data_IF_700222155455
#
_entry.id   IF_700222155455
#
_cell.length_a   1.000
_cell.length_b   1.000
_cell.length_c   1.000
_cell.angle_alpha   90.00
_cell.angle_beta   90.00
_cell.angle_gamma   90.00
#
_symmetry.space_group_name_H-M   'P 1'
#
loop_
_entity.id
_entity.type
_entity.pdbx_description
1 polymer ?
#
# COMPACT_ATOMS: atom_id res chain seq x y z
N UNK A 1 18.92 5.81 -26.61
CA UNK A 1 18.85 4.88 -25.15
C UNK A 1 17.67 4.22 -24.80
N UNK A 2 16.87 3.17 -24.09
CA UNK A 2 15.99 3.02 -23.90
C UNK A 2 16.50 3.29 -22.29
N UNK A 3 16.25 3.50 -21.49
CA UNK A 3 16.40 3.42 -19.86
C UNK A 3 15.29 2.67 -19.26
N UNK A 4 15.55 1.69 -18.82
CA UNK A 4 14.84 0.55 -17.94
C UNK A 4 14.80 1.72 -16.29
N UNK A 5 13.24 2.04 -16.05
CA UNK A 5 12.50 2.07 -15.27
C UNK A 5 12.31 1.45 -14.00
N UNK A 6 13.33 0.83 -13.04
CA UNK A 6 12.55 0.11 -12.28
C UNK A 6 12.08 0.96 -10.96
N UNK A 7 10.48 0.43 -10.82
CA UNK A 7 9.77 1.39 -10.11
C UNK A 7 9.46 0.29 -8.61
N UNK A 8 10.26 1.20 -7.29
CA UNK A 8 9.77 -0.06 -6.02
C UNK A 8 8.95 0.60 -5.21
N UNK A 9 8.40 -0.37 -4.64
CA UNK A 9 6.76 -0.07 -4.38
C UNK A 9 6.97 0.17 -2.77
N UNK A 10 6.11 0.83 -2.08
CA UNK A 10 6.32 0.83 -0.72
C UNK A 10 4.73 0.55 -0.09
N UNK A 11 4.34 -0.28 0.53
CA UNK A 11 2.70 -0.03 1.05
C UNK A 11 2.46 0.89 2.31
N UNK A 12 1.74 1.99 2.46
CA UNK A 12 0.95 3.15 3.00
C UNK A 12 -0.53 2.42 3.95
N UNK A 13 -0.42 2.49 5.23
CA UNK A 13 -1.46 2.36 6.16
C UNK A 13 -2.65 3.70 5.96
N UNK A 14 -3.90 3.17 5.16
CA UNK A 14 -4.72 4.32 5.37
C UNK A 14 -5.29 4.83 6.41
N UNK A 15 -4.69 4.18 7.61
CA UNK A 15 -5.35 5.25 8.78
C UNK A 15 -4.12 6.24 9.47
N UNK A 16 -3.09 5.12 9.34
CA UNK A 16 -1.62 6.18 10.02
C UNK A 16 -0.85 6.80 8.83
N UNK A 17 -1.19 6.37 7.93
CA UNK A 17 -0.24 6.88 7.07
C UNK A 17 1.11 6.10 7.07
N UNK A 18 1.51 5.26 8.22
CA UNK A 18 2.95 4.30 8.28
C UNK A 18 3.19 3.50 6.89
N UNK A 19 4.65 3.69 6.77
CA UNK A 19 5.04 3.31 5.62
C UNK A 19 5.57 1.70 5.60
N UNK A 20 5.52 1.08 4.61
CA UNK A 20 5.90 -0.92 4.82
C UNK A 20 7.07 -0.81 3.61
N UNK A 21 8.57 -1.44 3.55
CA UNK A 21 8.73 -1.91 2.68
C UNK A 21 10.42 -0.73 2.66
N UNK A 22 10.44 0.56 3.56
CA UNK A 22 11.33 1.39 3.13
C UNK A 22 12.29 0.99 3.86
N UNK A 23 13.94 1.49 3.49
CA UNK A 23 13.98 2.02 2.37
C UNK A 23 13.69 1.27 0.92
N UNK A 24 14.37 0.25 0.79
CA UNK A 24 14.41 -0.87 -0.45
C UNK A 24 13.22 -0.69 -1.51
N UNK A 25 11.71 -0.99 -0.73
CA UNK A 25 10.89 -1.47 -1.43
C UNK A 25 10.35 -2.60 -1.75
N UNK A 26 9.45 -2.42 -2.53
CA UNK A 26 9.45 -4.41 -3.33
C UNK A 26 9.28 -3.92 -4.69
N UNK A 27 9.55 -5.32 -5.29
CA UNK A 27 9.34 -5.15 -7.09
C UNK A 27 7.48 -5.01 -7.72
N UNK A 28 6.99 -5.56 -6.50
CA UNK A 28 5.51 -5.66 -7.03
C UNK A 28 4.54 -5.21 -5.72
N UNK A 29 3.22 -4.67 -6.29
CA UNK A 29 2.42 -4.47 -5.16
C UNK A 29 1.87 -6.14 -4.39
N UNK A 30 1.91 -7.78 -4.93
CA UNK A 30 1.68 -8.60 -4.63
C UNK A 30 3.31 -8.57 -3.24
N UNK A 31 3.89 -8.58 -3.95
CA UNK A 31 5.45 -8.86 -3.02
C UNK A 31 4.82 -8.13 -1.55
N UNK A 32 4.92 -6.61 -1.83
CA UNK A 32 4.66 -5.57 -0.66
C UNK A 32 3.33 -6.55 -0.16
N UNK A 33 2.52 -6.46 -0.43
CA UNK A 33 0.88 -6.64 0.17
C UNK A 33 1.92 -8.26 1.18
N UNK A 34 2.48 -9.25 0.21
CA UNK A 34 2.65 -10.68 1.06
C UNK A 34 3.53 -10.02 2.35
N UNK A 35 4.70 -9.35 1.98
CA UNK A 35 5.58 -9.08 3.24
C UNK A 35 4.55 -8.15 4.67
N UNK A 36 3.85 -7.30 4.03
CA UNK A 36 3.31 -7.05 5.33
C UNK A 36 2.24 -7.58 5.68
N UNK A 37 1.48 -8.34 5.31
CA UNK A 37 1.03 -9.41 6.15
C UNK A 37 1.65 -10.40 6.60
N UNK A 38 2.90 -10.56 6.71
CA UNK A 38 3.94 -11.76 7.09
C UNK A 38 4.07 -10.64 8.27
N UNK A 39 4.38 -9.60 8.98
CA UNK A 39 4.57 -8.50 9.62
C UNK A 39 3.19 -8.27 10.04
N UNK A 40 2.25 -8.94 9.97
CA UNK A 40 1.13 -8.68 10.67
C UNK A 40 -0.27 -7.34 10.49
N UNK A 41 0.12 -6.71 8.67
CA UNK A 41 -0.73 -6.12 8.21
C UNK A 41 -2.34 -6.42 7.64
N UNK A 42 -3.34 -6.17 8.02
CA UNK A 42 -4.30 -6.51 7.61
C UNK A 42 -4.82 -5.74 6.16
N UNK A 43 -5.86 -5.90 5.28
CA UNK A 43 -5.97 -6.11 3.73
C UNK A 43 -7.98 -5.91 4.19
N UNK A 44 -8.17 -5.44 4.88
CA UNK A 44 -10.15 -6.09 4.70
C UNK A 44 -10.39 -5.11 3.88
N UNK A 45 -11.43 -5.46 3.08
CA UNK A 45 -12.37 -5.30 1.94
C UNK A 45 -13.49 -3.70 2.44
N UNK A 46 -12.76 -2.94 1.29
CA UNK A 46 -14.18 -1.28 1.28
C UNK A 46 -15.51 -2.10 1.73
N UNK A 47 -16.36 -0.88 1.98
CA UNK A 47 -17.66 -1.84 1.80
C UNK A 47 -17.94 -1.20 1.17
N UNK A 48 -19.19 -1.09 0.00
CA UNK A 48 -19.73 -0.39 -0.66
C UNK A 48 -21.50 -0.10 -0.09
N UNK A 49 -21.97 1.22 -0.76
CA UNK A 49 -22.93 1.96 0.03
C UNK A 49 -24.27 1.13 0.47
N UNK A 50 -24.43 0.51 -0.05
CA UNK A 50 -25.21 -1.16 0.59
C UNK A 50 -24.70 -2.17 1.72
N UNK A 51 -23.53 -1.63 1.85
CA UNK A 51 -22.55 -2.65 3.02
C UNK A 51 -22.48 -4.23 2.38
N UNK A 52 -22.15 -4.06 1.03
CA UNK A 52 -21.69 -5.42 0.71
C UNK A 52 -19.90 -5.21 0.32
N UNK A 53 -19.15 -6.42 0.60
CA UNK A 53 -17.26 -5.80 -0.07
C UNK A 53 -17.41 -5.36 -1.34
N UNK A 54 -16.58 -4.10 -1.16
CA UNK A 54 -16.14 -3.83 -2.66
C UNK A 54 -15.35 -4.60 -3.17
N UNK A 55 -14.70 -4.18 -4.17
CA UNK A 55 -13.60 -4.61 -5.32
C UNK A 55 -12.17 -4.63 -4.96
N UNK A 56 -12.00 -3.64 -3.57
CA UNK A 56 -10.82 -3.02 -3.65
C UNK A 56 -10.66 -3.40 -1.73
N UNK A 57 -9.82 -3.78 -1.02
CA UNK A 57 -8.99 -3.76 -0.04
C UNK A 57 -8.24 -2.60 0.68
N UNK A 58 -8.49 -2.18 1.76
CA UNK A 58 -7.75 -0.91 2.43
C UNK A 58 -6.21 -2.01 2.92
N UNK A 59 -5.12 -0.96 2.69
CA UNK A 59 -3.78 -1.45 3.55
C UNK A 59 -3.76 -0.92 4.78
N UNK A 60 -3.85 -1.84 6.01
CA UNK A 60 -3.89 -1.87 7.50
C UNK A 60 -3.45 -2.18 8.25
N UNK A 61 -2.00 -0.99 8.62
CA UNK A 61 -0.83 -2.02 10.06
C UNK A 61 -1.40 -2.53 11.46
N UNK A 62 -0.57 -2.91 12.38
CA UNK A 62 -1.09 -3.56 13.12
C UNK A 62 -1.41 -2.59 13.92
N UNK A 63 -1.14 -1.57 14.10
CA UNK A 63 -0.91 -0.09 15.10
C UNK A 63 -2.85 0.03 15.21
N UNK A 64 -2.88 0.06 13.61
CA UNK A 64 -4.38 0.55 12.74
C UNK A 64 -5.38 -0.34 12.98
N UNK A 65 -5.44 -1.67 13.04
CA UNK A 65 -6.53 -2.99 12.97
C UNK A 65 -7.36 -2.84 14.13
N UNK A 66 -6.80 -2.70 15.79
CA UNK A 66 -7.56 -3.15 16.37
C UNK A 66 -8.68 -1.71 16.56
N UNK A 67 -8.81 -0.58 15.66
CA UNK A 67 -9.81 0.79 15.81
C UNK A 67 -10.19 0.80 14.48
N UNK A 68 -9.84 -0.29 13.49
CA UNK A 68 -10.04 -0.09 12.33
C UNK A 68 -11.30 -0.03 11.97
N UNK A 69 -12.46 0.91 10.79
CA UNK A 69 -13.65 1.22 10.85
C UNK A 69 -13.87 1.20 9.31
N UNK A 70 -14.33 -0.20 8.37
CA UNK A 70 -14.62 0.13 7.07
C UNK A 70 -14.77 1.31 6.29
N UNK A 71 -13.53 1.78 5.49
CA UNK A 71 -13.90 2.56 4.51
C UNK A 71 -15.12 2.55 3.44
N UNK A 72 -15.90 3.51 3.04
CA UNK A 72 -16.70 3.27 2.04
C UNK A 72 -15.90 3.28 0.32
N UNK A 73 -16.23 2.77 -0.29
CA UNK A 73 -16.07 2.53 -2.01
C UNK A 73 -15.73 4.07 -2.42
N UNK A 74 -16.46 5.03 -2.16
CA UNK A 74 -16.50 6.33 -2.78
C UNK A 74 -15.79 7.31 -1.86
N UNK A 75 -15.33 6.71 -0.69
CA UNK A 75 -14.80 7.96 0.35
C UNK A 75 -12.95 7.76 -0.15
N UNK A 76 -12.30 6.28 -0.62
CA UNK A 76 -11.36 6.31 -0.76
C UNK A 76 -10.36 7.43 -1.43
N UNK A 77 -9.37 7.73 -0.60
CA UNK A 77 -8.84 8.73 -1.71
C UNK A 77 -8.02 8.40 -3.01
N UNK A 78 -8.15 9.09 -4.26
CA UNK A 78 -7.74 8.16 -5.30
C UNK A 78 -6.51 8.38 -4.95
N UNK A 79 -5.44 7.37 -4.55
CA UNK A 79 -3.83 7.90 -4.40
C UNK A 79 -3.60 6.35 -4.65
N UNK A 80 -2.91 6.72 -6.20
CA UNK A 80 -2.08 6.13 -6.70
C UNK A 80 -0.96 5.96 -5.90
N UNK A 81 -0.43 4.26 -5.32
CA UNK A 81 0.14 4.06 -4.33
C UNK A 81 1.97 3.56 -5.05
N UNK A 82 2.01 4.44 -5.81
CA UNK A 82 3.66 5.01 -6.62
C UNK A 82 3.92 5.78 -6.01
N UNK A 83 5.07 6.00 -5.33
CA UNK A 83 5.96 7.13 -4.84
C UNK A 83 6.41 7.81 -6.41
N UNK A 84 6.08 8.65 -6.82
CA UNK A 84 6.89 9.66 -7.84
C UNK A 84 8.41 9.09 -8.00
N UNK A 85 8.78 8.76 -8.67
CA UNK A 85 9.78 8.79 -9.34
C UNK A 85 11.13 9.09 -8.81
N UNK A 86 11.04 10.73 -8.22
CA UNK A 86 12.02 11.77 -7.82
C UNK A 86 12.27 11.49 -6.37
N UNK A 87 11.07 10.66 -5.80
CA UNK A 87 11.23 9.96 -4.19
C UNK A 87 11.71 8.65 -3.96
N UNK A 88 11.44 7.59 -4.98
CA UNK A 88 12.31 5.97 -4.58
C UNK A 88 13.50 6.31 -4.78
N UNK A 89 14.33 5.70 -4.15
CA UNK A 89 15.86 5.73 -3.99
C UNK A 89 16.31 5.24 -4.82
N UNK A 90 17.62 6.50 -6.00
CA UNK A 90 18.42 5.94 -6.74
C UNK A 90 19.10 4.72 -6.60
N UNK A 91 19.06 3.30 -7.23
CA UNK A 91 19.84 2.37 -7.11
C UNK A 91 20.99 2.40 -7.91
N UNK A 92 21.96 3.60 -6.48
CA UNK A 92 23.47 3.39 -6.96
C UNK A 92 23.64 1.86 -6.70
N UNK A 93 23.86 1.33 -8.39
CA UNK A 93 24.73 0.72 -8.72
C UNK A 93 26.40 0.00 -8.44
N UNK A 94 26.67 -0.47 -7.44
CA UNK A 94 28.29 -0.62 -7.11
C UNK A 94 28.52 -2.01 -7.87
#
# INVERSE_FOLDING_TARGET
>A
MSALTFTRLVLQCDGCQKRHGEPHGHNSAQEARIAAYIDGWRFPATVKKDGSPGTGASDVCPDCIPTWVPQRWLQRPARANHLPISEAPRGDVA
#
